data_IF_853137272705
#
_entry.id   IF_853137272705
#
_cell.length_a   1.000
_cell.length_b   1.000
_cell.length_c   1.000
_cell.angle_alpha   90.00
_cell.angle_beta   90.00
_cell.angle_gamma   90.00
#
_symmetry.space_group_name_H-M   'P 1'
#
loop_
_entity.id
_entity.type
_entity.pdbx_description
1 polymer ?
#
# COMPACT_ATOMS: atom_id res chain seq x y z
N UNK A 1 46.28 11.00 -4.44
CA UNK A 1 45.04 11.34 -2.91
C UNK A 1 44.77 12.53 -2.42
N UNK A 2 43.32 12.59 -2.14
CA UNK A 2 42.25 12.75 -1.73
C UNK A 2 41.86 13.72 -3.20
N UNK A 3 40.59 13.74 -3.48
CA UNK A 3 39.37 14.14 -2.68
C UNK A 3 38.12 13.32 -2.81
N UNK A 4 37.56 12.41 -2.31
CA UNK A 4 36.29 11.70 -2.39
C UNK A 4 35.25 12.90 -1.45
N UNK A 5 34.16 12.66 -1.32
CA UNK A 5 32.62 13.26 -1.31
C UNK A 5 31.90 14.20 -2.20
N UNK A 6 30.16 14.22 -2.78
CA UNK A 6 29.66 13.49 -1.98
C UNK A 6 28.30 13.26 -2.74
N UNK A 7 27.98 11.70 -3.14
CA UNK A 7 26.88 11.24 -3.36
C UNK A 7 25.86 11.45 -2.00
N UNK A 8 24.89 12.54 -2.32
CA UNK A 8 23.89 12.41 -1.05
C UNK A 8 23.19 10.94 -1.78
N UNK A 9 22.95 10.03 -0.61
CA UNK A 9 22.31 8.99 -0.15
C UNK A 9 21.59 9.77 0.29
N UNK A 10 20.18 9.51 0.22
CA UNK A 10 18.95 9.48 0.80
C UNK A 10 19.02 9.06 2.15
N UNK A 11 19.17 9.86 3.43
CA UNK A 11 19.37 9.43 4.32
C UNK A 11 18.25 9.29 5.10
N UNK A 12 17.83 7.93 5.32
CA UNK A 12 16.34 7.62 5.80
C UNK A 12 16.49 8.09 7.18
N UNK A 13 15.04 8.54 7.44
CA UNK A 13 14.96 8.88 9.23
C UNK A 13 14.97 7.34 9.60
N UNK A 14 15.99 6.90 10.79
CA UNK A 14 15.79 6.13 11.43
C UNK A 14 14.28 6.28 12.08
N UNK A 15 13.72 4.37 12.18
CA UNK A 15 12.52 4.73 12.27
C UNK A 15 12.36 4.46 13.61
N UNK A 16 10.36 5.82 14.17
CA UNK A 16 9.99 5.41 15.43
C UNK A 16 10.17 4.46 16.43
N UNK A 17 11.19 3.97 17.71
CA UNK A 17 10.53 2.56 18.37
C UNK A 17 8.72 3.04 18.62
N UNK A 18 7.89 1.91 18.42
CA UNK A 18 6.73 1.77 18.63
C UNK A 18 6.56 0.27 19.55
N UNK A 19 5.93 0.29 20.65
CA UNK A 19 5.60 -0.91 21.62
C UNK A 19 4.45 -1.64 21.00
N UNK A 20 4.72 -3.27 20.79
CA UNK A 20 3.43 -4.14 20.94
C UNK A 20 2.96 -4.31 21.86
N UNK A 21 3.08 -3.57 23.09
CA UNK A 21 2.36 -3.95 24.22
C UNK A 21 2.18 -2.03 24.91
N UNK A 22 0.87 -1.69 24.90
CA UNK A 22 0.02 -0.40 25.46
C UNK A 22 0.87 -0.12 27.07
N UNK A 23 0.95 -1.28 27.88
CA UNK A 23 1.65 -0.76 29.18
C UNK A 23 3.01 -0.44 29.11
N UNK A 24 4.03 -0.85 28.28
CA UNK A 24 5.10 -0.41 27.83
C UNK A 24 5.33 0.54 26.91
N UNK A 25 4.33 0.79 25.98
CA UNK A 25 4.84 1.67 25.01
C UNK A 25 4.92 3.06 25.62
N UNK A 26 6.25 3.86 24.65
CA UNK A 26 6.53 5.61 24.82
C UNK A 26 6.01 5.72 23.43
N UNK A 27 4.61 6.64 23.34
CA UNK A 27 4.33 7.11 22.51
C UNK A 27 5.08 8.03 21.65
N UNK A 28 5.41 8.11 20.32
CA UNK A 28 5.84 8.83 19.29
C UNK A 28 5.01 10.23 18.49
N UNK A 29 5.77 11.11 18.54
CA UNK A 29 5.11 12.30 17.67
C UNK A 29 5.48 11.61 16.43
N UNK A 30 4.63 11.52 15.79
CA UNK A 30 4.71 11.20 14.03
C UNK A 30 4.60 12.64 13.26
N UNK A 31 4.14 13.43 13.63
CA UNK A 31 3.50 14.52 12.87
C UNK A 31 3.44 16.38 13.75
N UNK A 32 3.82 17.36 13.43
CA UNK A 32 3.90 18.48 14.06
C UNK A 32 3.04 19.58 13.07
N UNK A 33 2.31 20.15 13.44
CA UNK A 33 2.08 20.68 11.69
C UNK A 33 1.06 21.90 12.39
N UNK A 34 1.14 23.28 11.97
CA UNK A 34 0.40 24.72 12.43
C UNK A 34 -0.80 24.21 14.13
N UNK A 35 -0.40 23.45 14.83
CA UNK A 35 -0.67 23.67 15.88
C UNK A 35 -1.81 22.10 15.96
N UNK A 36 -1.38 21.17 15.51
CA UNK A 36 -1.24 19.59 15.42
C UNK A 36 -0.41 19.30 15.61
N UNK A 37 -0.72 17.94 16.58
CA UNK A 37 -0.10 17.51 17.02
C UNK A 37 -0.04 15.84 16.95
N UNK A 38 0.18 14.93 16.39
CA UNK A 38 -0.49 13.43 16.06
C UNK A 38 0.71 12.41 16.38
N UNK A 39 -0.03 11.76 17.18
CA UNK A 39 0.93 10.86 18.12
C UNK A 39 0.55 9.09 17.70
N UNK A 40 1.54 8.41 17.30
CA UNK A 40 1.89 7.36 17.34
C UNK A 40 1.75 6.63 18.43
N UNK A 41 0.85 5.86 19.42
CA UNK A 41 0.63 5.63 21.08
C UNK A 41 1.11 4.46 20.74
N UNK A 42 1.02 3.05 20.45
CA UNK A 42 1.22 1.61 20.25
C UNK A 42 0.77 0.62 18.88
N UNK A 43 1.13 -0.03 18.74
CA UNK A 43 1.18 -1.30 18.09
C UNK A 43 0.45 -2.10 18.72
N UNK A 44 -1.07 -2.79 18.18
CA UNK A 44 -1.38 -3.91 18.71
C UNK A 44 -1.24 -4.92 17.64
N UNK A 45 -0.47 -6.13 17.44
CA UNK A 45 -0.77 -7.37 16.87
C UNK A 45 -1.79 -8.28 16.93
N UNK A 46 -2.72 -7.73 17.64
CA UNK A 46 -3.85 -8.50 18.03
C UNK A 46 -4.95 -8.42 16.67
N UNK A 47 -4.98 -7.33 16.89
CA UNK A 47 -5.94 -6.30 15.95
C UNK A 47 -5.29 -5.99 14.70
N UNK A 48 -4.45 -5.77 14.76
CA UNK A 48 -3.54 -5.12 13.29
C UNK A 48 -3.55 -3.99 13.35
N UNK A 49 -3.53 -2.83 14.49
CA UNK A 49 -4.21 -1.59 14.26
C UNK A 49 -2.80 -1.18 15.08
N UNK A 50 -2.20 0.44 14.54
CA UNK A 50 -1.62 1.57 15.32
C UNK A 50 -2.65 2.50 15.75
N UNK A 51 -2.50 2.67 17.22
CA UNK A 51 -3.46 3.70 18.32
C UNK A 51 -2.57 4.81 17.73
N UNK A 52 -3.69 5.95 17.55
CA UNK A 52 -3.11 7.43 17.51
C UNK A 52 -3.90 7.99 18.25
N UNK A 53 -3.13 9.24 19.34
CA UNK A 53 -3.48 10.31 19.99
C UNK A 53 -3.32 11.69 19.30
N UNK A 54 -4.28 12.84 18.74
CA UNK A 54 -4.03 14.19 18.36
C UNK A 54 -4.58 14.94 18.72
N UNK A 55 -3.56 15.83 19.30
CA UNK A 55 -4.23 17.12 20.03
C UNK A 55 -4.28 18.71 18.64
N UNK A 56 -5.04 19.12 18.90
CA UNK A 56 -5.43 20.14 17.36
C UNK A 56 -6.12 21.42 18.50
N UNK A 57 -5.06 22.25 18.52
CA UNK A 57 -4.53 23.56 19.20
C UNK A 57 -4.76 24.90 17.99
N UNK A 58 -5.03 24.35 17.13
CA UNK A 58 -5.59 25.48 15.92
C UNK A 58 -6.97 26.00 16.20
N UNK A 59 -8.03 26.84 15.02
CA UNK A 59 -8.97 27.48 15.36
C UNK A 59 -9.87 26.67 14.29
N UNK A 60 -9.44 25.71 13.28
CA UNK A 60 -10.11 24.50 12.47
C UNK A 60 -10.26 23.66 12.74
N UNK A 61 -11.06 22.55 12.48
CA UNK A 61 -11.55 21.46 12.78
C UNK A 61 -10.62 20.69 11.75
N UNK A 62 -9.82 19.60 11.86
CA UNK A 62 -8.84 18.97 11.30
C UNK A 62 -9.21 17.38 10.78
N UNK A 63 -9.15 17.01 9.53
CA UNK A 63 -8.91 15.40 9.60
C UNK A 63 -7.70 14.71 8.82
N UNK A 64 -7.10 13.49 9.67
CA UNK A 64 -5.94 13.54 9.40
C UNK A 64 -6.20 11.82 8.80
N UNK A 65 -5.55 11.86 7.71
CA UNK A 65 -5.37 10.19 6.77
C UNK A 65 -4.44 9.89 6.58
N UNK A 66 -3.95 8.81 5.94
CA UNK A 66 -2.55 8.50 5.45
C UNK A 66 -2.68 8.01 4.05
N UNK A 67 -1.35 7.84 3.36
CA UNK A 67 -1.05 7.58 1.81
C UNK A 67 -0.13 6.89 2.25
N UNK A 68 0.45 6.21 1.04
CA UNK A 68 1.80 5.30 0.64
C UNK A 68 2.21 4.64 1.88
N UNK A 69 0.84 3.93 2.22
CA UNK A 69 1.16 3.05 3.86
C UNK A 69 2.10 1.65 3.12
N UNK A 70 2.68 1.33 4.58
CA UNK A 70 3.72 -0.15 3.71
C UNK A 70 3.62 -0.44 5.24
N UNK A 71 3.95 -2.39 5.32
CA UNK A 71 4.25 -3.13 6.12
C UNK A 71 5.13 -4.00 6.13
N UNK A 72 6.47 -3.94 7.01
CA UNK A 72 7.68 -4.77 6.17
C UNK A 72 8.17 -3.74 4.61
N UNK A 73 7.88 -4.60 3.91
CA UNK A 73 7.96 -3.87 2.52
C UNK A 73 6.83 -4.10 1.49
N UNK A 74 6.10 -4.52 2.16
CA UNK A 74 4.71 -5.14 0.96
C UNK A 74 3.95 -4.02 1.41
N UNK A 75 3.38 -3.30 0.63
CA UNK A 75 2.38 -1.80 -0.13
C UNK A 75 0.88 -2.32 0.53
N UNK A 76 0.41 -1.65 1.75
CA UNK A 76 -1.10 -1.46 2.42
C UNK A 76 -1.30 -1.04 2.29
N UNK A 77 -3.45 -0.89 2.55
CA UNK A 77 -4.76 -0.17 2.46
C UNK A 77 -5.21 -0.10 3.49
N UNK A 78 -4.82 0.75 4.25
CA UNK A 78 -5.42 0.78 5.63
C UNK A 78 -6.72 1.80 5.77
N UNK A 79 -7.38 1.19 7.20
CA UNK A 79 -8.65 2.14 7.05
C UNK A 79 -8.42 2.88 8.21
N UNK A 80 -7.98 4.63 8.00
CA UNK A 80 -7.77 5.73 8.57
C UNK A 80 -8.02 6.65 8.46
N UNK A 81 -9.05 7.21 9.65
CA UNK A 81 -9.83 8.92 9.36
C UNK A 81 -9.84 9.30 10.90
N UNK A 82 -8.83 10.15 11.33
CA UNK A 82 -8.95 10.56 12.42
C UNK A 82 -9.29 12.06 12.43
N UNK A 83 -10.80 12.38 12.78
CA UNK A 83 -11.34 14.26 13.09
C UNK A 83 -11.04 14.06 14.48
N UNK A 84 -10.52 15.76 14.42
CA UNK A 84 -10.01 16.44 15.52
C UNK A 84 -10.52 17.94 15.80
N UNK A 85 -11.83 17.94 16.28
CA UNK A 85 -12.40 19.36 16.62
C UNK A 85 -11.46 20.41 17.13
N UNK A 86 -11.21 22.17 16.63
CA UNK A 86 -10.96 22.86 17.17
C UNK A 86 -10.48 23.21 18.93
N UNK A 87 -8.93 23.50 19.11
CA UNK A 87 -8.89 23.25 20.24
C UNK A 87 -9.43 21.99 21.00
N UNK A 88 -9.27 20.68 20.42
CA UNK A 88 -10.06 19.41 21.07
C UNK A 88 -8.70 18.81 20.62
N UNK A 89 -8.82 17.11 21.81
CA UNK A 89 -7.79 16.60 21.42
C UNK A 89 -8.93 14.78 21.09
N UNK A 90 -8.16 14.07 20.19
CA UNK A 90 -9.01 12.87 19.71
C UNK A 90 -8.13 11.59 19.83
N UNK A 91 -8.68 10.49 19.82
CA UNK A 91 -7.69 9.31 19.70
C UNK A 91 -8.34 8.54 18.74
N UNK A 92 -7.84 8.21 18.01
CA UNK A 92 -8.00 6.75 16.92
C UNK A 92 -7.18 5.83 16.68
N UNK A 93 -7.96 4.98 15.60
CA UNK A 93 -6.95 3.59 15.63
C UNK A 93 -6.88 3.78 13.50
N UNK A 94 -5.35 3.21 12.98
CA UNK A 94 -4.95 2.71 11.99
C UNK A 94 -5.39 1.58 11.94
N UNK A 95 -6.18 0.52 10.77
CA UNK A 95 -6.68 -0.51 10.78
C UNK A 95 -6.06 -1.01 9.89
N UNK A 96 -5.27 -2.71 9.40
CA UNK A 96 -4.86 -3.32 8.71
C UNK A 96 -6.42 -4.78 8.55
N UNK A 97 -6.13 -5.00 6.83
CA UNK A 97 -6.90 -6.27 6.20
C UNK A 97 -6.04 -7.48 7.17
N UNK A 98 -6.48 -8.53 8.11
CA UNK A 98 -5.73 -9.39 8.54
C UNK A 98 -5.81 -10.62 6.68
N UNK A 99 -6.97 -10.45 5.75
CA UNK A 99 -6.18 -11.25 4.48
C UNK A 99 -5.67 -10.68 3.89
N UNK A 100 -5.19 -8.96 3.44
CA UNK A 100 -4.26 -8.45 2.80
C UNK A 100 -2.36 -8.84 3.43
N UNK A 101 -2.73 -8.61 4.81
CA UNK A 101 -1.61 -9.37 5.59
C UNK A 101 -1.27 -10.69 5.00
N UNK A 102 -2.24 -11.71 5.06
CA UNK A 102 -1.99 -13.07 4.56
C UNK A 102 -1.46 -12.95 3.23
N UNK A 103 -2.41 -12.33 2.36
CA UNK A 103 -1.66 -12.49 0.84
C UNK A 103 -0.58 -12.17 0.36
N UNK A 104 0.01 -10.61 1.39
CA UNK A 104 1.26 -10.43 1.31
C UNK A 104 2.18 -11.28 2.27
N UNK A 105 1.76 -12.19 2.35
CA UNK A 105 2.52 -13.36 2.81
C UNK A 105 3.59 -12.24 4.50
N UNK A 106 2.51 -11.57 4.98
CA UNK A 106 3.30 -10.62 6.27
C UNK A 106 2.52 -11.42 7.56
N UNK A 107 3.57 -12.35 8.22
CA UNK A 107 3.22 -12.89 9.63
C UNK A 107 3.38 -12.05 10.83
N UNK A 108 4.37 -10.84 10.64
CA UNK A 108 4.49 -9.97 11.85
C UNK A 108 5.25 -8.79 11.03
N UNK A 109 4.34 -7.69 11.19
CA UNK A 109 4.74 -6.29 11.26
C UNK A 109 6.15 -5.89 12.50
N UNK A 110 7.11 -6.02 11.42
CA UNK A 110 8.21 -5.33 11.71
C UNK A 110 8.69 -3.85 12.18
N UNK A 111 7.85 -3.54 10.78
CA UNK A 111 8.03 -2.23 10.16
C UNK A 111 6.88 -1.78 9.72
N UNK A 112 6.12 -0.32 10.48
CA UNK A 112 4.85 0.14 9.62
C UNK A 112 5.29 1.75 9.04
N UNK A 113 5.11 1.73 7.72
CA UNK A 113 5.49 2.77 7.28
C UNK A 113 4.38 3.86 6.65
N UNK A 114 4.47 4.95 6.59
CA UNK A 114 3.30 5.96 6.30
C UNK A 114 3.65 6.94 5.73
N UNK A 115 2.72 7.77 4.67
CA UNK A 115 2.57 9.23 4.97
C UNK A 115 1.46 10.26 5.94
N UNK A 116 1.37 10.97 6.57
CA UNK A 116 0.31 11.60 7.25
C UNK A 116 0.03 12.62 5.96
N UNK A 117 -1.46 12.93 5.93
CA UNK A 117 -2.27 14.04 5.00
C UNK A 117 -2.97 14.43 6.16
N UNK A 118 -2.67 16.02 6.57
CA UNK A 118 -3.79 16.67 6.97
C UNK A 118 -4.89 17.72 6.13
N UNK A 119 -6.14 16.98 6.31
CA UNK A 119 -7.21 17.93 5.61
C UNK A 119 -7.56 18.79 6.42
N UNK A 120 -9.12 20.09 5.60
CA UNK A 120 -9.47 20.67 6.20
C UNK A 120 -10.89 19.43 7.10
N UNK A 121 -11.50 19.83 8.13
CA UNK A 121 -11.81 18.62 9.09
C UNK A 121 -13.67 19.22 8.33
N UNK A 122 -13.95 20.47 7.81
CA UNK A 122 -15.25 20.70 7.37
C UNK A 122 -15.29 20.46 5.60
N UNK A 123 -14.41 20.39 5.00
CA UNK A 123 -14.72 20.38 3.38
C UNK A 123 -13.76 19.36 2.52
N UNK A 124 -12.51 18.85 3.79
CA UNK A 124 -11.89 17.96 3.15
C UNK A 124 -10.74 17.97 2.32
N UNK A 125 -10.34 19.60 1.77
CA UNK A 125 -9.30 20.11 1.62
C UNK A 125 -8.18 19.57 1.91
N UNK A 126 -7.17 18.85 0.83
CA UNK A 126 -5.86 19.02 1.15
C UNK A 126 -4.94 20.12 1.84
N UNK A 127 -4.97 20.54 3.07
CA UNK A 127 -4.30 21.26 3.97
C UNK A 127 -2.78 20.94 3.58
N UNK A 128 -2.10 19.78 4.18
CA UNK A 128 -0.58 19.58 4.27
C UNK A 128 -0.51 18.06 3.95
N UNK A 129 0.47 18.19 3.21
CA UNK A 129 0.69 16.55 2.94
C UNK A 129 2.49 16.15 3.84
N UNK A 130 2.66 15.95 4.77
CA UNK A 130 3.81 15.41 5.51
C UNK A 130 4.86 14.55 4.87
N UNK A 131 5.64 14.27 5.47
CA UNK A 131 6.94 13.62 5.21
C UNK A 131 6.97 11.78 5.43
N UNK A 132 7.20 10.58 5.11
CA UNK A 132 7.16 9.24 5.48
C UNK A 132 7.52 9.10 6.57
N UNK A 133 7.09 8.49 7.14
CA UNK A 133 7.28 8.07 8.85
C UNK A 133 7.70 6.52 8.99
N UNK A 134 8.14 6.09 9.66
CA UNK A 134 8.65 4.63 9.88
C UNK A 134 8.61 4.73 11.30
N UNK A 135 7.95 2.99 11.61
CA UNK A 135 7.75 3.03 12.89
C UNK A 135 7.97 1.31 12.92
N UNK A 136 9.20 1.30 14.00
CA UNK A 136 9.60 -0.04 14.42
C UNK A 136 8.70 -0.78 15.63
N UNK A 137 8.15 -1.29 15.48
CA UNK A 137 6.91 -2.19 16.19
C UNK A 137 7.92 -3.40 17.64
N UNK A 138 9.30 -3.39 17.17
CA UNK A 138 9.72 -3.95 18.51
C UNK A 138 9.78 -5.93 18.13
N UNK A 139 9.01 -6.19 16.61
CA UNK A 139 9.15 -7.17 16.30
C UNK A 139 9.79 -7.86 14.98
N UNK A 140 10.17 -9.00 14.78
CA UNK A 140 11.18 -9.75 13.53
C UNK A 140 10.22 -9.49 12.34
N UNK A 141 9.77 -8.48 11.65
CA UNK A 141 9.06 -8.64 10.53
C UNK A 141 9.77 -9.80 9.45
N UNK A 142 8.81 -10.21 8.64
CA UNK A 142 9.30 -10.72 7.88
C UNK A 142 9.43 -10.45 5.98
N UNK A 143 9.91 -10.00 5.60
CA UNK A 143 10.08 -9.82 3.96
C UNK A 143 9.89 -10.57 3.23
N UNK A 144 9.04 -11.64 3.51
CA UNK A 144 8.71 -12.92 2.40
C UNK A 144 7.60 -12.45 1.89
N UNK A 145 8.54 -11.61 0.68
CA UNK A 145 7.73 -11.86 -1.05
C UNK A 145 6.97 -12.92 -1.24
N UNK A 146 5.69 -13.47 -1.47
CA UNK A 146 5.05 -14.22 -1.42
C UNK A 146 5.42 -15.11 -2.70
N UNK A 147 5.50 -16.21 -2.61
CA UNK A 147 6.00 -17.04 -3.87
C UNK A 147 5.19 -17.31 -4.98
N UNK A 148 5.63 -17.21 -6.43
CA UNK A 148 5.08 -17.32 -7.49
C UNK A 148 5.38 -17.79 -8.44
N UNK A 149 4.33 -17.40 -9.39
CA UNK A 149 4.67 -17.90 -11.25
C UNK A 149 5.18 -16.43 -11.56
N UNK A 150 6.69 -16.54 -11.88
CA UNK A 150 6.91 -15.53 -12.42
C UNK A 150 6.10 -14.88 -14.11
N UNK A 151 5.91 -13.66 -13.94
CA UNK A 151 5.39 -13.52 -15.11
C UNK A 151 5.95 -12.43 -16.17
N UNK A 152 6.74 -11.44 -15.25
CA UNK A 152 7.76 -10.67 -16.08
C UNK A 152 8.81 -10.20 -14.84
N UNK A 153 10.13 -10.16 -15.97
CA UNK A 153 11.59 -9.72 -14.40
C UNK A 153 12.44 -9.04 -15.55
N UNK A 154 12.26 -7.69 -15.73
CA UNK A 154 12.94 -6.94 -16.14
C UNK A 154 12.84 -5.13 -15.87
N UNK A 155 14.10 -4.78 -15.94
CA UNK A 155 14.61 -3.09 -15.67
C UNK A 155 13.91 -3.06 -13.96
N UNK A 156 14.04 -3.59 -13.32
CA UNK A 156 13.77 -3.90 -11.81
C UNK A 156 12.74 -3.77 -11.41
N UNK A 157 11.54 -4.14 -12.62
CA UNK A 157 9.80 -4.74 -12.27
C UNK A 157 9.82 -5.67 -12.41
N UNK A 158 9.49 -6.76 -11.48
CA UNK A 158 9.18 -7.86 -10.86
C UNK A 158 7.59 -8.23 -10.86
N UNK A 159 6.69 -9.41 -11.68
CA UNK A 159 5.43 -9.54 -11.28
C UNK A 159 5.20 -11.15 -11.41
N UNK A 160 4.97 -11.59 -10.53
CA UNK A 160 4.63 -13.13 -10.21
C UNK A 160 2.79 -13.11 -9.99
N UNK A 161 2.59 -14.17 -10.30
CA UNK A 161 0.94 -14.75 -10.11
C UNK A 161 1.53 -15.69 -8.76
N UNK A 162 0.57 -14.96 -7.69
CA UNK A 162 0.47 -15.91 -6.41
C UNK A 162 -1.04 -16.38 -6.15
N UNK A 163 -1.64 -16.63 -6.88
CA UNK A 163 -2.87 -17.38 -6.46
C UNK A 163 -4.27 -16.61 -6.64
N UNK A 164 -5.17 -17.52 -6.26
CA UNK A 164 -6.33 -16.20 -6.65
C UNK A 164 -7.05 -16.62 -4.84
N UNK A 165 -7.96 -15.54 -4.80
CA UNK A 165 -8.25 -15.30 -3.79
C UNK A 165 -10.22 -14.78 -3.61
N UNK A 166 -10.91 -15.13 -2.81
CA UNK A 166 -12.29 -14.85 -2.98
C UNK A 166 -12.49 -13.48 -2.60
N UNK A 167 -13.34 -13.14 -3.40
CA UNK A 167 -13.61 -11.48 -3.83
C UNK A 167 -14.29 -11.35 -2.84
N UNK A 168 -13.95 -10.09 -2.55
CA UNK A 168 -15.48 -8.75 -1.69
C UNK A 168 -16.01 -8.13 -2.54
N UNK A 169 -16.09 -8.57 -3.84
CA UNK A 169 -16.99 -7.66 -5.07
C UNK A 169 -17.40 -9.55 -6.24
N UNK A 170 -18.36 -9.70 -6.65
CA UNK A 170 -18.90 -10.22 -7.27
C UNK A 170 -17.75 -11.15 -8.50
N UNK A 171 -17.13 -11.62 -8.53
CA UNK A 171 -15.78 -12.46 -9.73
C UNK A 171 -14.87 -13.66 -9.28
N UNK A 172 -13.89 -13.01 -10.15
CA UNK A 172 -12.61 -13.61 -10.10
C UNK A 172 -11.45 -13.03 -9.34
N UNK A 173 -10.62 -13.05 -9.08
CA UNK A 173 -9.61 -12.24 -8.17
C UNK A 173 -8.52 -13.72 -8.61
N UNK A 174 -7.39 -12.51 -9.63
CA UNK A 174 -6.29 -12.92 -9.32
C UNK A 174 -4.89 -12.24 -8.73
N UNK A 175 -4.34 -12.75 -8.19
CA UNK A 175 -3.18 -11.93 -7.35
C UNK A 175 -2.14 -11.98 -7.75
N UNK A 176 -1.90 -10.81 -8.31
CA UNK A 176 -0.49 -10.12 -8.63
C UNK A 176 0.33 -9.46 -7.54
N UNK A 177 1.99 -10.12 -7.39
CA UNK A 177 2.48 -9.97 -6.92
C UNK A 177 3.69 -8.94 -7.48
N UNK A 178 3.86 -7.70 -7.42
CA UNK A 178 4.66 -6.71 -7.94
C UNK A 178 5.57 -5.87 -7.49
N UNK A 179 7.13 -6.36 -7.71
CA UNK A 179 8.25 -5.65 -6.29
C UNK A 179 8.79 -4.59 -7.82
N UNK A 180 9.23 -3.64 -7.05
CA UNK A 180 9.43 -2.06 -7.85
C UNK A 180 10.90 -1.82 -6.96
N UNK A 181 11.93 -1.88 -7.72
CA UNK A 181 13.36 -2.11 -7.35
C UNK A 181 13.73 -0.92 -8.42
N UNK A 182 12.69 -0.23 -9.70
CA UNK A 182 13.37 0.47 -10.64
C UNK A 182 14.30 2.16 -10.76
N UNK A 183 13.97 2.34 -9.50
CA UNK A 183 14.68 3.67 -8.78
C UNK A 183 13.59 4.74 -8.55
N UNK A 184 12.25 4.65 -8.89
CA UNK A 184 11.43 5.29 -8.37
C UNK A 184 9.92 4.62 -8.32
N UNK A 185 8.98 5.33 -7.76
CA UNK A 185 7.78 5.01 -7.73
C UNK A 185 6.66 4.51 -8.71
N UNK A 186 5.89 3.60 -9.05
CA UNK A 186 5.32 3.19 -10.23
C UNK A 186 3.86 2.99 -10.46
N UNK A 187 3.32 3.28 -10.89
CA UNK A 187 1.96 2.71 -10.99
C UNK A 187 1.69 1.83 -12.04
N UNK A 188 0.68 0.97 -11.92
CA UNK A 188 0.54 -0.73 -12.35
C UNK A 188 -0.64 -0.67 -13.19
N UNK A 189 -1.33 -0.46 -14.32
CA UNK A 189 -2.55 -0.91 -14.43
C UNK A 189 -2.54 -1.51 -15.53
N UNK A 190 -3.70 -2.80 -16.03
CA UNK A 190 -3.94 -3.52 -16.55
C UNK A 190 -4.96 -3.03 -17.95
N UNK A 191 -4.16 -3.93 -19.13
CA UNK A 191 -4.67 -3.41 -20.32
C UNK A 191 -4.49 -4.90 -21.02
N UNK A 192 -5.26 -4.60 -22.33
CA UNK A 192 -5.48 -6.01 -23.29
C UNK A 192 -6.10 -7.09 -22.99
N UNK A 193 -6.47 -7.46 -21.59
CA UNK A 193 -7.22 -8.22 -20.84
C UNK A 193 -8.18 -9.26 -21.93
N UNK A 194 -7.51 -10.47 -22.21
CA UNK A 194 -8.74 -11.86 -22.74
C UNK A 194 -8.73 -12.56 -21.31
N UNK A 195 -9.59 -13.22 -21.83
CA UNK A 195 -10.22 -14.00 -21.33
C UNK A 195 -11.00 -15.41 -22.30
N UNK A 196 -10.33 -16.96 -21.93
CA UNK A 196 -10.75 -17.32 -23.25
C UNK A 196 -11.00 -16.77 -24.67
N UNK A 197 -10.15 -15.88 -24.74
CA UNK A 197 -9.99 -15.20 -26.11
C UNK A 197 -10.99 -13.61 -26.21
N UNK A 198 -11.68 -14.23 -24.85
CA UNK A 198 -12.57 -12.52 -25.59
C UNK A 198 -12.34 -11.68 -24.88
N UNK A 199 -12.33 -9.72 -25.21
CA UNK A 199 -12.30 -9.15 -24.29
C UNK A 199 -12.63 -8.78 -23.36
N UNK A 200 -12.06 -8.64 -21.74
CA UNK A 200 -12.54 -8.06 -20.40
C UNK A 200 -11.95 -6.96 -20.34
N UNK A 201 -12.46 -6.18 -19.09
CA UNK A 201 -12.11 -4.93 -18.85
C UNK A 201 -12.02 -4.97 -17.18
N UNK A 202 -11.07 -5.93 -16.56
CA UNK A 202 -10.63 -6.07 -15.24
C UNK A 202 -10.33 -4.81 -14.61
N UNK A 203 -10.74 -4.84 -13.33
CA UNK A 203 -10.47 -3.75 -12.34
C UNK A 203 -8.72 -4.11 -11.89
N UNK A 204 -7.65 -3.45 -12.16
CA UNK A 204 -6.63 -3.35 -11.28
C UNK A 204 -5.77 -2.44 -11.63
N UNK A 205 -5.76 -1.88 -10.53
CA UNK A 205 -4.43 -0.41 -10.41
C UNK A 205 -3.74 -0.85 -9.21
N UNK A 206 -2.12 -0.57 -8.97
CA UNK A 206 -1.54 -1.14 -8.20
C UNK A 206 -0.15 0.38 -7.97
N UNK A 207 -0.15 1.08 -7.23
CA UNK A 207 1.01 2.08 -6.76
C UNK A 207 1.57 1.56 -6.29
N UNK A 208 3.54 0.90 -6.46
CA UNK A 208 4.18 0.49 -5.68
C UNK A 208 5.55 1.80 -5.59
N UNK A 209 5.88 2.11 -4.27
CA UNK A 209 6.72 2.71 -4.13
C UNK A 209 8.22 2.20 -4.49
N UNK A 210 9.49 2.63 -4.86
CA UNK A 210 10.77 2.02 -5.21
C UNK A 210 11.19 1.24 -3.34
N UNK A 211 11.61 0.31 -3.67
CA UNK A 211 12.43 -1.07 -3.06
C UNK A 211 11.09 -1.67 -2.49
N UNK A 212 9.83 -1.27 -2.62
CA UNK A 212 8.61 -2.39 -2.01
C UNK A 212 8.03 -3.33 -2.88
N UNK A 213 7.11 -3.90 -2.73
CA UNK A 213 5.89 -4.75 -3.34
C UNK A 213 4.79 -4.46 -2.88
N UNK A 214 3.90 -5.27 -3.97
CA UNK A 214 2.27 -4.82 -3.64
C UNK A 214 1.40 -6.34 -3.95
N UNK A 215 0.79 -7.02 -3.11
CA UNK A 215 0.03 -7.92 -3.88
C UNK A 215 -1.02 -7.41 -3.98
N UNK A 216 -2.03 -7.25 -5.47
CA UNK A 216 -3.12 -6.71 -5.21
C UNK A 216 -3.62 -7.66 -6.20
N UNK A 217 -5.22 -7.48 -6.38
CA UNK A 217 -5.81 -8.26 -8.05
C UNK A 217 -6.55 -7.91 -8.28
N UNK A 218 -6.21 -8.53 -9.45
CA UNK A 218 -6.54 -8.24 -11.08
C UNK A 218 -8.10 -8.89 -10.59
N UNK A 219 -9.05 -7.86 -10.78
CA UNK A 219 -10.41 -9.02 -10.49
C UNK A 219 -11.12 -8.60 -11.48
N UNK A 220 -12.04 -10.13 -11.72
CA UNK A 220 -13.08 -9.81 -13.41
C UNK A 220 -14.38 -9.92 -12.75
N UNK A 221 -15.08 -9.02 -13.33
CA UNK A 221 -16.50 -9.33 -12.61
C UNK A 221 -17.45 -9.98 -13.15
N UNK A 222 -18.20 -11.04 -12.41
CA UNK A 222 -19.17 -12.35 -12.64
C UNK A 222 -20.04 -11.72 -14.02
N UNK A 223 -20.48 -10.31 -13.93
CA UNK A 223 -21.75 -9.86 -14.83
C UNK A 223 -21.13 -9.73 -16.31
N UNK A 224 -19.71 -9.08 -16.20
CA UNK A 224 -19.07 -9.22 -17.52
C UNK A 224 -18.44 -11.10 -18.23
N UNK A 225 -18.65 -11.44 -17.25
CA UNK A 225 -18.34 -12.86 -17.55
C UNK A 225 -19.38 -13.50 -18.05
N UNK A 226 -20.51 -13.01 -17.36
CA UNK A 226 -21.92 -14.06 -17.66
C UNK A 226 -22.51 -13.37 -19.01
N UNK A 227 -22.29 -12.37 -19.20
CA UNK A 227 -22.70 -11.67 -20.17
C UNK A 227 -22.29 -11.74 -21.86
N UNK A 228 -20.38 -12.18 -21.53
CA UNK A 228 -19.89 -13.13 -22.66
C UNK A 228 -20.29 -14.70 -22.45
N UNK A 229 -21.06 -15.28 -21.54
CA UNK A 229 -20.97 -16.73 -21.77
C UNK A 229 -19.92 -17.32 -21.21
N UNK A 230 -19.28 -16.85 -20.19
CA UNK A 230 -17.70 -17.14 -19.94
C UNK A 230 -17.93 -18.08 -18.54
N UNK A 231 -18.49 -19.44 -18.36
CA UNK A 231 -18.82 -19.86 -17.11
C UNK A 231 -17.67 -20.60 -16.66
N UNK A 232 -16.73 -21.04 -17.41
CA UNK A 232 -14.99 -21.20 -16.85
C UNK A 232 -13.92 -20.44 -17.43
N UNK A 233 -13.51 -20.27 -16.99
CA UNK A 233 -12.26 -19.41 -17.20
C UNK A 233 -11.15 -20.93 -17.90
N UNK A 234 -10.70 -20.87 -18.62
CA UNK A 234 -9.79 -21.74 -19.55
C UNK A 234 -8.30 -21.25 -20.10
N UNK A 235 -8.25 -19.55 -19.74
CA UNK A 235 -7.19 -19.34 -20.56
C UNK A 235 -7.30 -17.75 -19.83
N UNK A 236 -5.89 -16.91 -19.40
CA UNK A 236 -6.14 -15.62 -19.03
C UNK A 236 -4.72 -14.78 -19.63
N UNK A 237 -5.25 -13.80 -20.39
CA UNK A 237 -3.88 -13.39 -20.72
C UNK A 237 -4.20 -11.53 -20.63
N UNK A 238 -3.08 -10.93 -20.20
CA UNK A 238 -2.98 -9.18 -19.98
C UNK A 238 -1.81 -8.75 -20.29
N UNK A 239 -1.76 -7.23 -20.82
CA UNK A 239 -1.25 -6.74 -20.77
C UNK A 239 -0.75 -5.56 -19.42
N UNK A 240 0.20 -5.20 -18.79
CA UNK A 240 0.49 -4.25 -17.25
C UNK A 240 0.71 -2.93 -18.32
N UNK A 241 0.22 -1.81 -18.09
CA UNK A 241 1.10 -0.28 -18.77
C UNK A 241 1.90 -0.02 -16.77
N UNK A 242 3.13 0.53 -17.33
CA UNK A 242 3.89 1.05 -16.49
C UNK A 242 3.40 2.19 -16.79
N UNK A 243 3.44 3.30 -15.44
CA UNK A 243 2.88 4.36 -15.55
C UNK A 243 3.59 5.43 -14.41
N UNK A 244 3.97 6.25 -14.58
CA UNK A 244 4.36 7.81 -13.63
C UNK A 244 3.39 7.73 -12.53
N UNK A 245 3.26 8.15 -11.15
CA UNK A 245 2.20 7.90 -10.47
C UNK A 245 2.12 9.70 -10.65
N UNK A 246 2.78 10.57 -10.72
CA UNK A 246 2.01 12.17 -11.09
C UNK A 246 1.48 12.32 -11.68
N UNK A 247 1.34 12.25 -12.67
CA UNK A 247 1.21 12.74 -14.44
C UNK A 247 0.33 11.25 -15.00
N UNK A 248 0.56 9.93 -14.04
CA UNK A 248 0.02 8.88 -15.64
C UNK A 248 0.26 8.31 -16.92
N UNK A 249 1.48 9.04 -17.32
CA UNK A 249 1.90 9.22 -18.69
C UNK A 249 2.61 7.69 -18.62
N UNK A 250 2.34 7.00 -20.05
CA UNK A 250 2.36 5.55 -19.73
C UNK A 250 4.46 5.76 -20.19
N UNK A 251 5.19 5.01 -18.86
CA UNK A 251 6.71 4.73 -19.26
C UNK A 251 6.55 3.81 -20.22
N UNK A 252 5.63 2.20 -20.16
CA UNK A 252 6.08 1.19 -21.04
C UNK A 252 4.90 0.35 -20.39
N UNK A 253 4.75 -0.82 -21.30
CA UNK A 253 3.62 -1.84 -21.59
C UNK A 253 4.55 -3.01 -21.34
N UNK A 254 3.92 -4.35 -20.49
CA UNK A 254 4.32 -5.62 -20.07
C UNK A 254 3.60 -6.54 -20.78
N UNK A 255 4.03 -7.05 -21.84
CA UNK A 255 2.55 -7.54 -23.13
C UNK A 255 2.46 -8.98 -22.30
N UNK A 256 1.43 -9.24 -22.71
CA UNK A 256 1.11 -10.96 -22.81
C UNK A 256 1.50 -11.99 -21.54
N UNK A 257 1.18 -11.13 -20.32
CA UNK A 257 1.45 -11.82 -19.14
C UNK A 257 0.22 -12.97 -19.05
N UNK A 258 0.84 -14.47 -18.70
CA UNK A 258 -0.37 -15.31 -18.88
C UNK A 258 0.20 -16.13 -17.47
N UNK A 259 -0.88 -16.20 -16.55
CA UNK A 259 -1.22 -17.24 -15.55
C UNK A 259 -1.40 -18.91 -16.09
N UNK A 260 -0.81 -19.82 -14.90
CA UNK A 260 -0.57 -20.86 -15.83
C UNK A 260 -1.93 -21.91 -15.14
N UNK A 261 -3.08 -21.28 -14.26
CA UNK A 261 -3.81 -21.83 -13.30
C UNK A 261 -4.96 -22.59 -13.67
N UNK A 262 -5.26 -22.66 -14.91
CA UNK A 262 -6.38 -23.34 -15.73
C UNK A 262 -6.07 -24.82 -16.45
#
# INVERSE_FOLDING_TARGET
>A
SGTDVSADSQTGASALSLSADPSSAVPQSVLEWEGLTLTADYWDPDTLTVHFSAENSSDSPLTIQVVSCWVNDAMQTPDFSLSVDAGQSAQGSMSFSQEDFSNSGISQAGTIGFTPVVLNGTDYTTLYTGQPVSLDTGLSGDPSVPDGQLLADQDGIRISFTGTADNSMPGTDFLLCIENHSGGDLTFEAADTLVNGAAVNPLFSATVTDGKYAVSPLSLFSDELEDLQINEIQSLTFSIRVLDPTDYHTIRTLENLTPSVF
#
